data_IF_167464300792
#
_entry.id   IF_167464300792
#
_cell.length_a   1.000
_cell.length_b   1.000
_cell.length_c   1.000
_cell.angle_alpha   90.00
_cell.angle_beta   90.00
_cell.angle_gamma   90.00
#
_symmetry.space_group_name_H-M   'P 1'
#
loop_
_entity.id
_entity.type
_entity.pdbx_description
1 polymer ?
#
# COMPACT_ATOMS: atom_id res chain seq x y z
N UNK A 1 -3.30 25.41 -19.30
CA UNK A 1 -3.13 24.91 -18.12
C UNK A 1 -3.82 23.37 -18.17
N UNK A 2 -2.83 22.25 -17.48
CA UNK A 2 -3.14 20.98 -17.64
C UNK A 2 -4.13 21.03 -16.42
N UNK A 3 -5.08 20.37 -16.82
CA UNK A 3 -6.45 19.69 -15.66
C UNK A 3 -5.83 18.18 -15.36
N UNK A 4 -5.34 17.79 -13.67
CA UNK A 4 -5.66 16.46 -13.31
C UNK A 4 -6.52 15.72 -13.61
N UNK A 5 -6.45 14.64 -13.75
CA UNK A 5 -7.20 13.47 -14.04
C UNK A 5 -8.37 13.42 -12.31
N UNK A 6 -9.44 13.60 -12.12
CA UNK A 6 -10.41 13.38 -11.14
C UNK A 6 -10.24 11.74 -9.88
N UNK A 7 -9.61 10.96 -10.91
CA UNK A 7 -8.86 9.53 -10.66
C UNK A 7 -7.84 9.25 -10.15
N UNK A 8 -6.43 9.95 -9.80
CA UNK A 8 -5.70 10.00 -9.27
C UNK A 8 -5.98 10.20 -7.44
N UNK A 9 -5.16 9.56 -6.68
CA UNK A 9 -5.08 9.33 -5.25
C UNK A 9 -5.56 10.36 -4.41
N UNK A 10 -4.87 11.63 -5.36
CA UNK A 10 -4.96 13.28 -3.91
C UNK A 10 -6.64 13.33 -4.62
N UNK A 11 -7.38 13.40 -5.63
CA UNK A 11 -8.52 13.65 -6.33
C UNK A 11 -9.59 12.74 -5.99
N UNK A 12 -9.90 11.48 -5.69
CA UNK A 12 -10.52 10.40 -5.60
C UNK A 12 -11.87 10.80 -4.29
N UNK A 13 -11.47 11.66 -3.48
CA UNK A 13 -12.43 12.04 -2.84
C UNK A 13 -12.86 13.13 -3.11
N UNK A 14 -12.55 13.94 -4.00
CA UNK A 14 -13.57 14.65 -4.61
C UNK A 14 -14.47 14.72 -5.65
N UNK A 15 -14.69 12.98 -5.88
CA UNK A 15 -15.53 12.80 -7.26
C UNK A 15 -16.67 13.32 -6.66
N UNK A 16 -17.30 13.35 -5.02
CA UNK A 16 -18.56 13.46 -4.89
C UNK A 16 -18.89 14.62 -5.21
N UNK A 17 -18.45 15.72 -6.01
CA UNK A 17 -18.16 17.48 -6.04
C UNK A 17 -19.14 16.85 -7.54
N UNK A 18 -18.53 16.35 -8.22
CA UNK A 18 -18.79 16.26 -9.68
C UNK A 18 -20.23 15.46 -9.40
N UNK A 19 -20.40 14.33 -8.65
CA UNK A 19 -21.89 13.89 -8.86
C UNK A 19 -22.55 14.78 -7.80
N UNK A 20 -22.58 16.13 -7.46
CA UNK A 20 -23.01 16.90 -6.30
C UNK A 20 -23.36 18.48 -7.85
N UNK A 21 -22.44 18.72 -8.47
CA UNK A 21 -22.37 20.00 -9.72
C UNK A 21 -23.00 19.37 -10.93
N UNK A 22 -22.28 18.46 -11.80
CA UNK A 22 -22.75 17.74 -12.88
C UNK A 22 -23.23 16.78 -13.19
N UNK A 23 -24.73 16.24 -12.08
CA UNK A 23 -25.03 15.02 -12.53
C UNK A 23 -25.36 14.18 -13.49
N UNK A 24 -25.74 14.98 -14.95
CA UNK A 24 -25.61 14.48 -16.09
C UNK A 24 -24.61 13.62 -16.50
N UNK A 25 -23.35 14.62 -16.31
CA UNK A 25 -21.92 14.11 -17.14
C UNK A 25 -21.53 13.03 -16.09
N UNK A 26 -21.78 13.13 -14.88
CA UNK A 26 -21.76 11.70 -13.63
C UNK A 26 -22.65 10.53 -14.00
N UNK A 27 -23.67 10.47 -14.55
CA UNK A 27 -24.72 9.98 -14.90
C UNK A 27 -23.68 8.70 -16.00
N UNK A 28 -23.14 9.57 -17.32
CA UNK A 28 -22.35 9.35 -18.03
C UNK A 28 -20.80 8.80 -17.86
N UNK A 29 -20.14 9.15 -16.64
CA UNK A 29 -19.06 8.72 -15.40
C UNK A 29 -19.39 7.41 -15.28
N UNK A 30 -20.17 7.18 -14.27
CA UNK A 30 -21.06 5.87 -13.77
C UNK A 30 -20.58 4.76 -14.51
N UNK A 31 -21.52 4.76 -15.68
CA UNK A 31 -21.65 3.85 -16.74
C UNK A 31 -20.01 3.31 -17.59
N UNK A 32 -19.15 3.84 -17.83
CA UNK A 32 -18.16 3.96 -17.82
C UNK A 32 -16.56 3.61 -17.36
N UNK A 33 -16.54 4.27 -16.20
CA UNK A 33 -15.75 3.99 -15.29
C UNK A 33 -16.17 2.78 -13.91
N UNK A 34 -15.80 1.73 -14.32
CA UNK A 34 -16.23 0.84 -12.73
C UNK A 34 -15.31 1.77 -11.75
N UNK A 35 -16.39 1.33 -10.78
CA UNK A 35 -15.45 2.21 -9.24
C UNK A 35 -15.57 3.58 -8.96
N UNK A 36 -16.14 4.09 -10.10
CA UNK A 36 -16.10 5.70 -10.01
C UNK A 36 -17.50 5.93 -8.70
N UNK A 37 -18.38 5.29 -9.27
CA UNK A 37 -19.59 5.47 -7.56
C UNK A 37 -19.37 5.12 -6.33
N UNK A 38 -18.54 4.19 -6.38
CA UNK A 38 -17.85 3.56 -4.91
C UNK A 38 -17.17 4.50 -4.02
N UNK A 39 -16.41 5.13 -5.65
CA UNK A 39 -15.15 6.08 -4.99
C UNK A 39 -15.70 7.47 -4.72
N UNK A 40 -16.81 7.89 -5.42
CA UNK A 40 -17.03 9.04 -4.79
C UNK A 40 -17.91 8.96 -3.51
N UNK A 41 -18.62 7.91 -3.30
CA UNK A 41 -19.42 7.17 -2.01
C UNK A 41 -18.22 7.40 -1.10
N UNK A 42 -17.05 6.32 -1.06
CA UNK A 42 -15.98 6.08 -0.25
C UNK A 42 -14.71 6.74 0.13
N UNK A 43 -14.48 7.29 -1.45
CA UNK A 43 -13.15 8.22 -1.35
C UNK A 43 -12.50 8.60 -0.40
N UNK A 44 -13.53 9.43 0.58
CA UNK A 44 -12.79 9.98 2.01
C UNK A 44 -13.15 9.61 3.28
N UNK A 45 -13.44 7.48 3.11
CA UNK A 45 -13.91 6.93 4.17
C UNK A 45 -12.83 6.39 4.77
N UNK A 46 -13.00 5.51 5.99
CA UNK A 46 -11.87 5.27 6.07
C UNK A 46 -11.61 3.65 5.52
N UNK A 47 -12.97 3.53 4.51
CA UNK A 47 -13.22 1.95 3.96
C UNK A 47 -12.22 1.90 2.24
N UNK A 48 -11.78 3.12 1.83
CA UNK A 48 -10.59 3.33 1.50
C UNK A 48 -9.21 3.50 1.74
N UNK A 49 -9.11 2.80 2.72
CA UNK A 49 -8.03 3.36 3.67
C UNK A 49 -7.09 4.29 3.55
N UNK A 50 -7.89 5.40 3.42
CA UNK A 50 -7.79 6.44 3.57
C UNK A 50 -7.67 7.39 5.54
N UNK A 51 -6.29 7.83 6.08
CA UNK A 51 -6.21 8.10 6.98
C UNK A 51 -7.41 7.31 8.10
N UNK A 52 -6.58 6.79 8.79
CA UNK A 52 -8.12 6.05 9.93
C UNK A 52 -8.57 4.58 9.52
N UNK A 53 -7.82 3.75 8.73
CA UNK A 53 -8.49 2.42 8.83
C UNK A 53 -8.68 2.01 9.71
N UNK A 54 -9.73 1.44 9.97
CA UNK A 54 -10.73 0.65 11.16
C UNK A 54 -10.38 -0.62 11.07
N UNK A 55 -9.84 -1.17 12.39
CA UNK A 55 -9.80 -2.81 12.56
C UNK A 55 -11.09 -3.10 12.44
N UNK A 56 -11.61 -3.97 12.06
CA UNK A 56 -13.47 -4.63 12.50
C UNK A 56 -13.36 -5.46 13.43
N UNK A 57 -14.32 -5.20 13.96
CA UNK A 57 -14.50 -6.03 15.44
C UNK A 57 -14.46 -7.48 15.53
N UNK A 58 -13.47 -7.85 15.99
CA UNK A 58 -13.04 -9.29 16.15
C UNK A 58 -11.87 -9.88 15.59
N UNK A 59 -11.49 -9.12 14.83
CA UNK A 59 -10.13 -9.21 14.12
C UNK A 59 -9.28 -8.71 14.41
N UNK A 60 -7.76 -9.18 14.26
CA UNK A 60 -6.45 -8.87 13.98
C UNK A 60 -6.69 -8.63 12.53
N UNK A 61 -5.02 -7.53 12.94
CA UNK A 61 -4.93 -7.00 11.13
C UNK A 61 -4.55 -7.81 10.35
N UNK A 62 -3.91 -8.94 10.87
CA UNK A 62 -3.50 -10.32 10.62
C UNK A 62 -5.12 -11.72 9.59
N UNK A 63 -5.55 -11.48 10.54
CA UNK A 63 -7.11 -12.05 9.65
C UNK A 63 -7.82 -11.36 9.33
N UNK A 64 -7.83 -9.82 9.22
CA UNK A 64 -8.44 -8.94 8.22
C UNK A 64 -7.61 -9.03 6.92
N UNK A 65 -6.56 -8.90 6.84
CA UNK A 65 -5.78 -9.50 5.74
C UNK A 65 -6.16 -10.69 4.77
N UNK A 66 -6.17 -11.65 5.85
CA UNK A 66 -5.97 -13.19 5.26
C UNK A 66 -7.84 -12.82 4.68
N UNK A 67 -8.51 -12.09 5.13
CA UNK A 67 -10.12 -11.92 5.04
C UNK A 67 -10.55 -11.40 3.81
N UNK A 68 -9.59 -10.12 3.55
CA UNK A 68 -9.33 -9.44 2.15
C UNK A 68 -8.97 -10.52 1.16
N UNK A 69 -7.75 -11.03 1.09
CA UNK A 69 -7.41 -11.83 0.22
C UNK A 69 -8.25 -12.70 -0.15
N UNK A 70 -9.17 -13.35 0.53
CA UNK A 70 -10.24 -14.43 0.22
C UNK A 70 -10.97 -13.57 -0.77
N UNK A 71 -11.89 -12.50 -0.49
CA UNK A 71 -12.61 -11.87 -1.47
C UNK A 71 -12.12 -11.56 -2.74
N UNK A 72 -10.39 -11.07 -2.90
CA UNK A 72 -9.91 -10.84 -4.25
C UNK A 72 -10.06 -11.96 -5.16
N UNK A 73 -10.24 -11.74 -6.63
CA UNK A 73 -9.96 -12.41 -7.52
C UNK A 73 -8.79 -12.84 -7.25
N UNK A 74 -8.48 -14.43 -7.90
CA UNK A 74 -7.71 -15.21 -7.77
C UNK A 74 -6.15 -14.26 -8.68
N UNK A 75 -6.45 -14.08 -9.43
CA UNK A 75 -4.84 -13.08 -10.06
C UNK A 75 -4.73 -12.44 -9.60
N UNK A 76 -5.57 -11.30 -8.72
CA UNK A 76 -4.95 -10.09 -7.54
C UNK A 76 -4.56 -10.62 -6.39
N UNK A 77 -4.97 -11.75 -6.35
CA UNK A 77 -5.27 -12.63 -4.82
C UNK A 77 -2.99 -12.90 -5.12
N UNK A 78 -3.14 -13.79 -6.29
CA UNK A 78 -1.65 -14.22 -6.34
C UNK A 78 -0.46 -13.16 -6.17
N UNK A 79 -0.50 -12.03 -6.71
CA UNK A 79 -0.46 -10.65 -6.44
C UNK A 79 0.72 -10.73 -5.30
N UNK A 80 -0.39 -9.84 -4.50
CA UNK A 80 -0.21 -9.68 -3.02
C UNK A 80 0.32 -10.40 -2.52
N UNK A 81 0.22 -12.06 -2.93
CA UNK A 81 0.39 -13.10 -1.96
C UNK A 81 2.26 -13.36 -2.15
N UNK A 82 2.40 -13.06 -3.66
CA UNK A 82 3.39 -13.33 -4.02
C UNK A 82 4.43 -12.07 -3.35
N UNK A 83 4.27 -10.98 -3.15
CA UNK A 83 4.49 -9.78 -2.62
C UNK A 83 4.73 -9.70 -1.26
N UNK A 84 3.82 -10.44 -0.38
CA UNK A 84 3.50 -9.94 0.93
C UNK A 84 4.42 -11.35 1.83
N UNK A 85 4.85 -12.36 0.71
CA UNK A 85 5.70 -13.17 1.03
C UNK A 85 7.40 -12.53 0.56
N UNK A 86 7.60 -12.01 -0.37
CA UNK A 86 8.53 -11.51 -0.05
C UNK A 86 8.87 -10.36 0.79
N UNK A 87 8.17 -9.66 1.24
CA UNK A 87 8.08 -8.84 2.67
C UNK A 87 8.46 -9.43 3.75
N UNK A 88 7.70 -10.72 4.00
CA UNK A 88 8.00 -11.79 5.03
C UNK A 88 9.46 -12.19 5.30
N UNK A 89 9.83 -12.29 4.24
CA UNK A 89 11.26 -13.10 3.57
C UNK A 89 11.74 -12.52 4.25
N UNK A 90 11.99 -11.31 3.92
CA UNK A 90 13.09 -10.07 3.76
C UNK A 90 13.42 -9.61 5.35
N UNK A 91 12.46 -8.80 6.13
CA UNK A 91 12.25 -8.82 7.32
C UNK A 91 12.38 -9.54 8.54
N UNK A 92 12.00 -10.90 8.03
CA UNK A 92 12.52 -12.09 8.94
C UNK A 92 13.83 -12.93 8.28
N UNK A 93 13.89 -12.91 7.56
CA UNK A 93 15.12 -13.94 7.17
C UNK A 93 16.51 -12.92 7.02
N UNK A 94 16.52 -11.79 6.09
CA UNK A 94 17.54 -10.92 5.88
C UNK A 94 17.90 -9.89 6.85
N UNK A 95 16.66 -9.45 7.40
CA UNK A 95 16.61 -7.77 8.38
C UNK A 95 16.67 -6.42 7.10
N UNK A 96 15.98 -5.73 7.79
CA UNK A 96 16.01 -4.47 6.78
C UNK A 96 16.36 -3.99 7.81
N UNK A 97 16.66 -2.24 6.52
CA UNK A 97 17.82 -1.32 7.41
C UNK A 97 16.97 -0.29 8.18
N UNK A 98 17.16 0.11 8.85
CA UNK A 98 15.99 1.02 9.53
C UNK A 98 17.18 2.50 10.06
N UNK A 99 16.18 3.31 10.05
CA UNK A 99 17.63 4.88 11.04
C UNK A 99 17.23 4.53 12.53
N UNK A 100 18.26 4.75 13.12
CA UNK A 100 18.30 4.27 14.79
C UNK A 100 16.98 5.34 15.50
N UNK A 101 16.52 6.47 15.05
CA UNK A 101 15.50 6.85 15.85
C UNK A 101 13.97 6.49 15.61
N UNK A 102 13.86 4.97 14.67
CA UNK A 102 13.02 4.26 14.67
C UNK A 102 12.90 3.00 15.07
N UNK A 103 14.59 2.50 15.58
CA UNK A 103 14.74 1.34 16.75
C UNK A 103 14.27 1.98 17.66
N UNK A 104 14.82 3.23 18.44
CA UNK A 104 14.50 3.57 19.55
C UNK A 104 12.99 3.58 19.74
N UNK A 105 12.09 4.12 18.69
CA UNK A 105 10.56 3.84 18.76
C UNK A 105 10.01 2.76 18.98
N UNK A 106 10.96 1.51 18.32
CA UNK A 106 10.64 0.31 18.76
C UNK A 106 10.95 -0.44 19.73
N UNK A 107 12.00 0.01 20.59
CA UNK A 107 12.43 -0.72 21.56
C UNK A 107 11.45 0.00 22.94
N UNK A 108 11.20 1.10 22.88
CA UNK A 108 10.10 1.99 23.55
C UNK A 108 9.07 1.00 23.74
N UNK A 109 8.25 0.83 22.38
CA UNK A 109 7.08 -0.02 22.07
C UNK A 109 7.28 -1.76 22.64
N UNK A 110 8.52 -2.29 22.88
CA UNK A 110 8.56 -3.32 23.46
C UNK A 110 8.30 -4.63 22.26
N UNK A 111 8.84 -3.84 21.37
CA UNK A 111 8.61 -4.72 19.75
C UNK A 111 9.94 -6.14 20.14
N UNK A 112 9.36 -7.28 19.63
CA UNK A 112 10.67 -8.59 19.45
C UNK A 112 10.77 -8.45 18.12
N UNK A 113 12.67 -7.58 17.88
CA UNK A 113 13.36 -7.66 16.69
C UNK A 113 14.75 -8.20 17.68
N UNK A 114 15.53 -8.44 16.96
CA UNK A 114 17.01 -8.87 16.54
C UNK A 114 17.93 -7.96 15.88
N UNK A 115 19.04 -6.81 16.84
CA UNK A 115 19.50 -6.04 16.16
C UNK A 115 21.05 -6.61 15.46
N UNK A 116 21.01 -6.38 14.00
CA UNK A 116 22.59 -7.15 13.11
C UNK A 116 23.33 -6.77 12.88
N UNK A 117 23.03 -5.03 13.45
CA UNK A 117 24.26 -4.26 13.37
C UNK A 117 24.24 -3.28 11.95
N UNK A 118 25.40 -2.49 11.95
CA UNK A 118 25.42 -1.87 10.30
C UNK A 118 24.93 -2.56 9.23
N UNK A 119 24.39 -1.57 7.93
CA UNK A 119 24.02 -2.28 6.97
C UNK A 119 25.20 -2.78 5.90
N UNK A 120 25.52 -3.56 5.67
CA UNK A 120 26.53 -3.69 4.84
C UNK A 120 26.38 -3.52 3.28
N UNK A 121 25.54 -2.60 3.15
CA UNK A 121 25.71 -2.16 1.59
C UNK A 121 26.52 -0.60 1.47
N UNK A 122 26.53 -0.91 0.42
CA UNK A 122 27.79 0.64 -0.06
C UNK A 122 26.98 1.54 -0.05
N UNK A 123 25.50 2.27 0.44
CA UNK A 123 24.75 3.29 0.62
C UNK A 123 25.43 4.15 1.27
N UNK A 124 25.44 5.27 1.03
CA UNK A 124 25.49 6.87 2.09
C UNK A 124 24.11 7.38 2.40
N UNK A 125 24.18 7.36 3.95
CA UNK A 125 23.01 7.27 4.61
C UNK A 125 23.47 8.51 5.46
N UNK A 126 22.28 9.64 5.35
CA UNK A 126 22.47 10.60 5.86
C UNK A 126 22.01 10.63 7.73
N UNK A 127 22.09 9.85 8.14
CA UNK A 127 21.89 9.36 9.59
C UNK A 127 22.12 8.01 9.91
N UNK A 128 22.54 7.38 11.07
CA UNK A 128 23.15 6.01 11.20
C UNK A 128 21.69 5.14 10.85
N UNK A 129 21.93 4.08 10.33
CA UNK A 129 21.46 3.05 9.98
C UNK A 129 21.55 1.40 10.75
N UNK A 130 20.68 0.91 11.26
CA UNK A 130 20.73 -0.49 11.97
C UNK A 130 20.15 -1.56 10.80
N UNK A 131 20.72 -2.73 10.83
CA UNK A 131 19.58 -3.73 10.39
C UNK A 131 18.96 -4.42 11.02
N UNK A 132 17.52 -4.75 11.21
CA UNK A 132 16.50 -5.63 12.22
C UNK A 132 15.49 -6.37 11.65
N UNK A 133 15.88 -7.77 11.97
CA UNK A 133 15.29 -8.59 12.05
C UNK A 133 14.19 -8.97 12.84
N UNK A 134 13.00 -9.05 12.39
CA UNK A 134 11.83 -9.52 13.32
C UNK A 134 12.03 -10.36 13.61
N UNK A 135 11.37 -11.58 14.66
CA UNK A 135 11.33 -13.00 14.79
C UNK A 135 9.40 -13.26 14.24
N UNK A 136 8.96 -12.55 14.51
CA UNK A 136 7.38 -12.50 13.61
C UNK A 136 6.98 -11.13 13.31
N UNK A 137 6.24 -11.40 12.27
CA UNK A 137 5.73 -10.12 11.42
C UNK A 137 4.46 -9.59 12.35
N UNK A 138 5.01 -8.57 12.76
CA UNK A 138 4.12 -7.72 13.76
C UNK A 138 3.18 -7.37 13.47
N UNK A 139 1.41 -7.32 14.11
CA UNK A 139 0.29 -7.26 13.38
C UNK A 139 0.28 -5.30 13.01
N UNK A 140 0.43 -4.33 14.14
CA UNK A 140 0.22 -2.94 14.13
C UNK A 140 1.59 -2.57 14.96
N UNK A 141 1.97 -1.89 14.66
CA UNK A 141 3.01 -0.75 15.13
C UNK A 141 3.18 0.80 14.90
N UNK A 142 2.74 1.30 15.92
CA UNK A 142 2.17 2.75 16.35
C UNK A 142 3.23 3.83 16.55
N UNK A 143 4.00 3.82 15.15
CA UNK A 143 5.07 4.24 15.20
C UNK A 143 5.08 6.20 14.03
N UNK A 144 5.50 6.87 14.53
CA UNK A 144 5.69 7.92 13.60
C UNK A 144 5.56 8.01 11.97
N UNK A 145 6.60 7.14 11.83
CA UNK A 145 7.33 6.50 10.35
C UNK A 145 6.47 4.97 10.14
N UNK A 146 5.38 4.90 10.27
CA UNK A 146 4.49 3.52 10.01
C UNK A 146 4.94 2.94 8.41
N UNK A 147 5.47 3.69 7.97
CA UNK A 147 5.83 3.31 6.22
C UNK A 147 7.46 2.65 6.63
N UNK A 148 8.42 2.87 7.39
CA UNK A 148 9.37 2.02 7.28
C UNK A 148 9.32 0.88 7.61
N UNK A 149 8.41 0.32 8.43
CA UNK A 149 8.33 -0.58 9.32
C UNK A 149 7.40 -1.65 8.75
N UNK A 150 7.74 -3.18 8.94
CA UNK A 150 6.55 -4.11 8.33
C UNK A 150 5.56 -4.29 9.33
N UNK A 151 3.98 -4.21 8.63
CA UNK A 151 3.34 -4.48 9.63
C UNK A 151 1.87 -4.97 8.70
N UNK A 152 1.21 -5.96 9.40
CA UNK A 152 -0.61 -6.74 8.83
C UNK A 152 -1.25 -5.26 8.18
N UNK A 153 -1.43 -4.58 9.23
CA UNK A 153 -1.61 -3.20 9.02
C UNK A 153 -1.42 -2.69 7.61
N UNK A 154 -0.80 -2.60 7.82
CA UNK A 154 0.27 -2.22 6.39
C UNK A 154 -0.45 -2.62 4.84
N UNK A 155 0.14 -4.02 5.30
CA UNK A 155 -0.20 -4.85 3.98
C UNK A 155 -2.25 -4.71 3.60
N UNK A 156 -2.99 -4.86 4.69
CA UNK A 156 -4.33 -4.30 4.78
C UNK A 156 -4.34 -3.06 4.63
N UNK A 157 -3.95 -1.74 4.10
CA UNK A 157 -3.86 -0.88 3.89
C UNK A 157 -3.97 -0.75 2.86
N UNK A 158 -2.28 -1.56 2.12
CA UNK A 158 -2.04 -1.87 0.75
C UNK A 158 -3.71 -2.44 -0.29
N UNK A 159 -4.44 -3.16 0.33
CA UNK A 159 -5.30 -3.91 -0.22
C UNK A 159 -6.28 -3.11 -0.25
N UNK A 160 -6.71 -2.29 0.81
CA UNK A 160 -7.77 -1.51 0.66
C UNK A 160 -7.49 -0.11 -0.24
N UNK A 161 -6.24 0.09 -0.60
CA UNK A 161 -5.94 1.02 -1.87
C UNK A 161 -5.97 0.92 -2.83
N UNK A 162 -6.38 -0.72 -2.99
CA UNK A 162 -6.22 -1.67 -4.08
C UNK A 162 -4.90 -1.14 -4.57
N UNK A 163 -4.11 -1.19 -4.29
CA UNK A 163 -2.24 -0.95 -4.54
C UNK A 163 -1.92 -2.31 -4.81
N UNK A 164 -1.84 -2.38 -5.75
CA UNK A 164 -1.12 -4.20 -6.79
C UNK A 164 -0.12 -3.93 -7.02
N UNK A 165 0.71 -2.69 -7.32
CA UNK A 165 2.17 -2.25 -7.18
C UNK A 165 2.70 -2.65 -5.62
N UNK A 166 1.96 -2.66 -4.74
CA UNK A 166 2.69 -2.70 -3.36
C UNK A 166 3.78 -1.18 -2.87
N UNK A 167 3.53 -0.13 -3.80
CA UNK A 167 4.60 0.95 -3.49
C UNK A 167 4.08 1.27 -2.11
N UNK A 168 2.89 1.38 -1.83
CA UNK A 168 2.99 1.68 -0.09
C UNK A 168 3.63 0.92 0.90
N UNK A 169 4.17 -0.25 0.51
CA UNK A 169 5.14 -1.53 1.02
C UNK A 169 6.17 -0.99 0.95
N UNK A 170 6.58 0.17 -0.13
CA UNK A 170 8.04 0.32 -0.36
C UNK A 170 8.61 -0.79 -1.73
N UNK A 171 7.89 -1.43 -2.66
CA UNK A 171 7.90 -2.17 -3.90
C UNK A 171 8.50 -1.12 -4.70
N UNK A 172 9.56 -1.25 -5.28
CA UNK A 172 9.49 -1.01 -6.68
C UNK A 172 8.35 -1.84 -7.79
N UNK A 173 8.61 -1.14 -9.37
CA UNK A 173 7.58 -1.92 -10.13
C UNK A 173 8.79 -2.92 -10.59
N UNK A 174 7.87 -4.22 -10.75
CA UNK A 174 8.38 -5.11 -11.54
C UNK A 174 8.90 -5.06 -13.02
N UNK A 175 9.54 -5.91 -13.49
CA UNK A 175 10.28 -6.32 -14.97
C UNK A 175 8.75 -6.33 -15.64
N UNK A 176 8.20 -7.56 -15.11
CA UNK A 176 6.74 -7.32 -15.84
C UNK A 176 5.60 -5.90 -15.95
N UNK A 177 5.54 -5.21 -14.90
CA UNK A 177 4.58 -4.55 -14.93
C UNK A 177 5.35 -3.22 -15.63
N UNK A 178 6.64 -2.98 -15.48
CA UNK A 178 7.05 -2.14 -16.77
C UNK A 178 6.54 -2.42 -18.13
N UNK A 179 7.21 -3.74 -18.63
CA UNK A 179 6.54 -4.41 -19.58
C UNK A 179 4.99 -3.99 -19.98
N UNK A 180 4.29 -4.54 -18.99
CA UNK A 180 2.76 -4.17 -19.46
C UNK A 180 2.40 -3.06 -19.90
N UNK A 181 3.15 -1.75 -18.87
CA UNK A 181 2.77 -0.81 -19.25
C UNK A 181 3.45 0.06 -20.15
N UNK A 182 4.87 -0.67 -20.66
CA UNK A 182 4.92 -0.32 -22.44
C UNK A 182 4.25 -1.44 -23.39
N UNK A 183 3.62 -2.27 -23.42
CA UNK A 183 2.48 -2.64 -24.24
C UNK A 183 1.03 -1.68 -24.29
N UNK A 184 0.80 -1.19 -23.25
CA UNK A 184 -0.69 -0.32 -23.24
C UNK A 184 -0.15 0.86 -23.60
N UNK A 185 1.12 1.92 -23.88
CA UNK A 185 1.66 2.71 -23.73
C UNK A 185 1.08 2.45 -26.02
N UNK A 186 2.37 1.62 -25.99
CA UNK A 186 2.36 1.25 -27.68
C UNK A 186 0.83 1.22 -28.66
N UNK A 187 -0.33 0.18 -27.71
CA UNK A 187 -1.77 0.24 -27.97
C UNK A 187 -2.44 1.48 -27.95
N UNK A 188 -1.68 2.51 -27.47
CA UNK A 188 -2.28 3.68 -27.28
C UNK A 188 -2.07 4.98 -28.37
N UNK A 189 -0.76 4.42 -28.82
CA UNK A 189 -0.37 5.30 -29.95
C UNK A 189 -0.90 4.44 -31.50
N UNK A 190 -1.58 3.13 -31.15
CA UNK A 190 -1.78 2.84 -32.44
C UNK A 190 -3.59 3.16 -32.77
N UNK A 191 -4.36 3.96 -31.26
CA UNK A 191 -5.03 4.87 -31.49
C UNK A 191 -5.08 6.34 -31.78
N UNK A 192 -4.36 7.09 -31.75
CA UNK A 192 -3.95 8.37 -32.13
C UNK A 192 -3.40 8.45 -33.92
#
# INVERSE_FOLDING_TARGET
>A
MRVANPFHQCGVHSLKLYQALEPATWGKLVGRVNGANFAALYGGTAAMGYRGAVLPKGHTWKSYVEFLLETLPEETRKVYLKKFKSSMDYWMKTGGALPENVIDELEELGSDFERLGPPTNKRKYKQRYEVVRFKDYPDDVPIKNFRLVPSYKRMCITILKNDTSCQYMGFGQTKDELQKKQEAMEKWETFL
#
